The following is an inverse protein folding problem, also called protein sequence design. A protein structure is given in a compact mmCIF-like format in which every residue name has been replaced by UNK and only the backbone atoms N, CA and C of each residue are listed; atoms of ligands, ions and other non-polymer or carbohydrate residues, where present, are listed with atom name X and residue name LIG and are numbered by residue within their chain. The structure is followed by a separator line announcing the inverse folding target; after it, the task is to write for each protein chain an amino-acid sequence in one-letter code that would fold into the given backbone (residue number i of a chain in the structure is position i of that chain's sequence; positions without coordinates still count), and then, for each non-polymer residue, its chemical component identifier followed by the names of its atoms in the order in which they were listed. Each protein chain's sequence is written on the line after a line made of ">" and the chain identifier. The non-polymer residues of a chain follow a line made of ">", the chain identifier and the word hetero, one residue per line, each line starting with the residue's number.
data_IF_015189764404
#
_entry.id   IF_015189764404
#
_cell.length_a   1.000
_cell.length_b   1.000
_cell.length_c   1.000
_cell.angle_alpha   90.00
_cell.angle_beta   90.00
_cell.angle_gamma   90.00
#
_symmetry.space_group_name_H-M   'P 1'
#
loop_
_entity.id
_entity.type
_entity.pdbx_description
1 polymer ?
#
# COMPACT_ATOMS: atom_id res chain seq x y z
N UNK A 1 0.08 -3.63 2.38
CA UNK A 1 -0.24 -2.96 2.50
C UNK A 1 -1.43 -2.72 3.20
N UNK A 2 -2.13 -2.00 4.33
CA UNK A 2 -3.12 -1.70 5.18
C UNK A 2 -4.42 -1.25 3.30
N UNK A 3 -4.35 -0.46 2.89
CA UNK A 3 -5.32 0.14 2.24
C UNK A 3 -5.58 -0.77 1.20
N UNK A 4 -4.76 -1.97 0.51
CA UNK A 4 -4.97 -2.80 -0.30
C UNK A 4 -5.80 -4.04 0.30
N UNK A 5 -5.82 -4.34 1.70
CA UNK A 5 -6.65 -5.43 2.61
C UNK A 5 -7.55 -4.98 3.17
N UNK A 6 -8.20 -3.49 3.05
CA UNK A 6 -9.31 -2.78 3.95
C UNK A 6 -10.06 -2.64 2.70
N UNK A 7 -11.61 -3.67 2.97
CA UNK A 7 -12.67 -3.53 2.24
C UNK A 7 -13.41 -2.06 2.01
N UNK A 8 -13.92 -1.98 1.19
CA UNK A 8 -14.55 -0.38 0.95
C UNK A 8 -15.39 0.15 2.21
N UNK A 9 -15.54 -0.62 3.31
CA UNK A 9 -16.14 0.02 4.49
C UNK A 9 -15.39 0.53 5.73
N UNK A 10 -13.84 0.63 4.88
CA UNK A 10 -12.97 1.52 5.26
C UNK A 10 -12.32 0.87 7.29
N UNK A 11 -12.71 -0.55 7.32
CA UNK A 11 -12.84 -0.85 8.72
C UNK A 11 -11.61 -2.32 8.53
N UNK A 12 -10.91 -2.78 9.13
CA UNK A 12 -10.39 -3.84 9.63
C UNK A 12 -9.85 -4.45 10.68
N UNK A 13 -9.91 -5.87 11.16
CA UNK A 13 -9.54 -6.18 12.35
C UNK A 13 -8.20 -6.41 12.47
N UNK A 14 -7.76 -5.89 13.44
CA UNK A 14 -5.91 -6.49 14.12
C UNK A 14 -5.63 -7.74 13.41
N UNK A 15 -6.29 -8.74 13.89
CA UNK A 15 -6.03 -10.42 13.73
C UNK A 15 -6.04 -10.79 12.57
N UNK A 16 -7.04 -10.17 11.82
CA UNK A 16 -7.36 -10.03 10.09
C UNK A 16 -6.12 -9.21 9.34
N UNK A 17 -5.80 -8.09 9.55
CA UNK A 17 -4.71 -7.96 9.39
C UNK A 17 -3.73 -8.45 9.24
N UNK A 18 -3.24 -8.81 10.19
CA UNK A 18 -1.56 -9.33 10.96
C UNK A 18 -1.37 -10.58 10.13
N UNK A 19 -2.05 -11.52 10.04
CA UNK A 19 -2.55 -12.81 9.09
C UNK A 19 -2.30 -12.51 7.67
N UNK A 20 -3.18 -11.37 7.56
CA UNK A 20 -3.34 -11.26 5.60
C UNK A 20 -1.56 -10.45 5.30
N UNK A 21 -1.42 -9.98 6.38
CA UNK A 21 0.33 -9.12 5.63
C UNK A 21 1.66 -10.21 6.47
N UNK A 22 1.04 -11.80 6.94
CA UNK A 22 1.63 -12.73 7.59
C UNK A 22 2.94 -11.94 8.62
N UNK A 23 2.13 -11.46 9.30
CA UNK A 23 2.72 -10.77 10.50
C UNK A 23 2.41 -11.29 12.46
N UNK A 24 2.81 -11.16 13.32
CA UNK A 24 2.90 -11.59 14.23
C UNK A 24 1.88 -10.08 15.03
N UNK A 25 0.69 -10.66 16.02
CA UNK A 25 -0.18 -9.55 15.93
C UNK A 25 0.51 -8.71 17.08
N UNK A 26 1.21 -9.30 17.37
CA UNK A 26 2.03 -7.76 18.46
C UNK A 26 2.73 -6.74 17.07
N UNK A 27 3.52 -7.63 16.54
CA UNK A 27 4.31 -6.65 15.38
C UNK A 27 3.22 -5.78 14.94
N UNK A 28 1.55 -5.92 14.05
CA UNK A 28 0.99 -5.49 13.68
C UNK A 28 0.69 -4.36 14.53
N UNK A 29 0.10 -4.79 16.01
CA UNK A 29 -0.05 -3.24 17.01
C UNK A 29 0.88 -2.69 16.66
N UNK A 30 2.07 -2.96 17.11
CA UNK A 30 3.13 -1.96 17.39
C UNK A 30 2.69 -1.27 15.98
N UNK A 31 2.99 -1.49 14.57
CA UNK A 31 2.67 -0.58 13.66
C UNK A 31 1.20 0.12 13.56
N UNK A 32 0.25 -0.35 13.96
CA UNK A 32 -0.57 0.05 13.70
C UNK A 32 -0.76 1.61 14.55
N UNK A 33 -0.33 1.36 16.44
CA UNK A 33 0.07 2.54 17.30
C UNK A 33 0.89 3.60 16.51
N UNK A 34 1.67 2.94 15.89
CA UNK A 34 2.77 3.88 14.89
C UNK A 34 1.82 4.89 13.67
N UNK A 35 1.28 4.28 13.20
CA UNK A 35 0.26 5.05 12.05
C UNK A 35 -0.70 5.75 12.88
N UNK A 36 -1.52 5.06 13.80
CA UNK A 36 -2.45 6.02 14.74
C UNK A 36 -1.70 7.51 15.40
N UNK A 37 -0.62 7.20 15.66
CA UNK A 37 0.32 8.77 16.11
C UNK A 37 0.63 9.34 14.75
N UNK A 38 0.72 8.99 14.20
CA UNK A 38 1.17 9.92 13.10
C UNK A 38 -0.23 9.86 11.98
N UNK A 39 -1.43 10.00 12.96
CA UNK A 39 -2.63 10.12 12.31
C UNK A 39 -3.51 9.46 10.70
N UNK A 40 -2.95 8.83 10.57
CA UNK A 40 -3.16 7.48 9.32
C UNK A 40 -4.16 7.08 9.26
N UNK A 41 -4.56 6.18 10.70
CA UNK A 41 -5.60 5.28 11.19
C UNK A 41 -6.17 5.92 12.29
N UNK A 42 -7.19 5.52 12.81
CA UNK A 42 -7.98 5.12 14.10
C UNK A 42 -7.78 3.80 14.75
N UNK A 43 -7.77 3.57 15.70
CA UNK A 43 -7.60 2.60 16.67
C UNK A 43 -8.33 2.44 17.87
N UNK A 44 -9.66 1.49 17.73
CA UNK A 44 -10.77 1.33 18.75
C UNK A 44 -10.60 0.78 19.03
N UNK A 45 -10.97 0.21 20.38
CA UNK A 45 -11.44 -1.09 21.59
C UNK A 45 -11.80 -1.89 20.73
N UNK A 46 -11.21 -3.54 21.08
CA UNK A 46 -11.27 -4.59 20.91
C UNK A 46 -10.63 -4.84 19.15
N UNK A 47 -9.56 -3.76 18.54
CA UNK A 47 -8.98 -3.87 17.74
C UNK A 47 -9.05 -3.92 16.19
N UNK A 48 -10.22 -2.71 16.26
CA UNK A 48 -10.93 -2.41 15.19
C UNK A 48 -9.87 -1.15 14.41
N UNK A 49 -9.56 -1.08 12.93
CA UNK A 49 -8.74 -0.10 12.78
C UNK A 49 -9.80 0.88 11.44
N UNK A 50 -9.51 1.58 11.47
CA UNK A 50 -10.17 2.76 10.41
C UNK A 50 -9.21 3.32 9.63
N UNK A 51 -9.00 3.90 8.55
CA UNK A 51 -8.45 4.88 7.62
C UNK A 51 -9.04 5.91 8.47
N UNK A 52 -7.83 7.09 8.04
CA UNK A 52 -8.38 8.67 8.18
C UNK A 52 -8.50 8.84 6.70
N UNK A 53 -9.13 10.12 6.31
CA UNK A 53 -8.87 10.58 5.20
C UNK A 53 -7.66 10.60 4.36
N UNK A 54 -6.55 10.98 5.11
CA UNK A 54 -5.34 11.58 5.06
C UNK A 54 -4.61 10.11 4.88
N UNK A 55 -4.67 8.67 5.57
CA UNK A 55 -4.54 7.63 5.82
C UNK A 55 -4.77 6.65 4.37
N UNK A 56 -5.95 7.62 4.24
CA UNK A 56 -6.88 6.56 2.83
C UNK A 56 -6.05 7.41 1.57
N UNK A 57 -5.84 8.61 1.63
CA UNK A 57 -5.42 9.13 0.54
C UNK A 57 -3.44 8.70 0.37
N UNK A 58 -3.09 8.67 1.10
CA UNK A 58 -1.80 8.29 1.67
C UNK A 58 -1.71 6.94 1.36
N UNK A 59 -2.60 5.86 1.28
CA UNK A 59 -2.52 4.78 0.67
C UNK A 59 -3.02 4.12 -0.39
N UNK A 60 -3.83 5.04 -1.43
CA UNK A 60 -3.98 4.94 -2.36
C UNK A 60 -3.14 5.27 -3.34
N UNK A 61 -2.33 6.54 -3.07
CA UNK A 61 -1.14 6.78 -3.56
C UNK A 61 0.17 5.46 -3.91
N UNK A 62 0.09 5.11 -2.31
CA UNK A 62 0.83 3.49 -2.35
C UNK A 62 0.73 2.28 -3.02
N UNK A 63 -0.58 2.07 -3.31
CA UNK A 63 -1.05 1.18 -4.65
C UNK A 63 -0.74 1.68 -5.67
N UNK A 64 -1.08 3.17 -5.97
CA UNK A 64 -0.60 3.23 -7.41
C UNK A 64 0.36 3.33 -7.83
N UNK A 65 1.44 3.46 -6.67
CA UNK A 65 2.94 3.48 -6.89
C UNK A 65 3.36 2.43 -7.45
N UNK A 66 3.08 1.61 -6.74
CA UNK A 66 3.24 0.04 -6.38
C UNK A 66 2.50 -0.43 -7.91
N UNK A 67 1.38 -0.17 -8.91
CA UNK A 67 0.62 -0.89 -9.89
C UNK A 67 1.47 -0.49 -11.02
N UNK A 68 1.92 1.24 -11.19
CA UNK A 68 2.63 1.88 -11.81
C UNK A 68 3.96 1.25 -12.39
N UNK A 69 5.02 0.92 -10.71
CA UNK A 69 5.97 0.26 -11.30
C UNK A 69 6.15 -0.93 -11.84
N UNK A 70 4.96 -1.88 -11.16
CA UNK A 70 4.89 -3.83 -12.15
C UNK A 70 4.34 -3.61 -12.76
N UNK A 71 3.23 -2.43 -13.77
CA UNK A 71 3.02 -2.27 -15.22
C UNK A 71 4.53 -1.81 -16.18
N UNK A 72 5.25 -1.39 -15.85
CA UNK A 72 6.29 -1.00 -16.04
C UNK A 72 7.26 -1.73 -16.31
N UNK A 73 7.64 -1.87 -15.05
CA UNK A 73 8.76 -3.64 -15.29
C UNK A 73 8.39 -5.00 -16.07
N UNK A 74 7.02 -4.64 -16.15
CA UNK A 74 6.06 -6.30 -17.05
C UNK A 74 6.33 -5.69 -18.44
N UNK A 75 6.12 -4.70 -18.73
CA UNK A 75 5.82 -4.33 -19.84
C UNK A 75 7.51 -4.26 -20.55
N UNK A 76 8.41 -4.20 -19.63
CA UNK A 76 10.23 -4.10 -20.62
C UNK A 76 10.62 -5.68 -20.42
N UNK A 77 10.08 -5.81 -19.49
CA UNK A 77 10.31 -7.61 -19.12
C UNK A 77 9.91 -8.83 -20.18
N UNK A 78 8.81 -8.32 -20.46
CA UNK A 78 7.65 -8.86 -20.99
C UNK A 78 7.32 -10.13 -20.35
N UNK A 79 7.10 -9.76 -18.47
CA UNK A 79 7.10 -11.06 -17.63
C UNK A 79 5.22 -11.09 -17.37
N UNK A 80 5.22 -12.07 -16.84
CA UNK A 80 3.25 -11.81 -16.20
C UNK A 80 3.37 -11.41 -14.68
N UNK A 81 4.60 -11.25 -13.94
CA UNK A 81 4.30 -10.25 -12.65
C UNK A 81 6.18 -9.68 -12.27
N UNK A 82 5.94 -8.93 -11.78
CA UNK A 82 7.75 -8.41 -11.14
C UNK A 82 7.55 -7.88 -9.83
N UNK A 83 6.46 -8.67 -9.12
CA UNK A 83 6.08 -8.52 -7.84
C UNK A 83 7.55 -7.87 -7.20
N UNK A 84 8.47 -8.92 -7.19
CA UNK A 84 9.65 -8.48 -5.89
C UNK A 84 10.76 -7.41 -6.51
N UNK A 85 11.02 -7.51 -7.62
CA UNK A 85 11.60 -6.10 -8.13
C UNK A 85 10.89 -4.48 -7.88
N UNK A 86 9.58 -5.03 -8.16
CA UNK A 86 8.85 -3.73 -7.88
C UNK A 86 8.80 -3.10 -6.12
N UNK A 87 8.74 -3.96 -5.36
CA UNK A 87 8.41 -4.05 -4.24
C UNK A 87 9.96 -3.50 -3.69
N UNK A 88 11.02 -3.80 -4.15
CA UNK A 88 12.44 -3.52 -3.97
C UNK A 88 12.68 -1.50 -4.09
N UNK A 89 12.33 -1.36 -5.50
CA UNK A 89 12.62 -0.07 -6.49
C UNK A 89 11.23 0.83 -5.91
N UNK A 90 10.61 0.35 -5.60
CA UNK A 90 9.03 1.61 -5.22
C UNK A 90 9.33 2.61 -4.51
N UNK A 91 10.20 1.83 -3.16
CA UNK A 91 10.49 3.42 -1.54
C UNK A 91 11.41 3.83 -2.35
N UNK A 92 12.41 3.84 -3.90
CA UNK A 92 13.10 5.06 -3.79
C UNK A 92 12.62 6.27 -4.87
N UNK A 93 11.88 5.85 -5.56
CA UNK A 93 10.97 6.62 -6.54
C UNK A 93 10.02 7.73 -5.98
N UNK A 94 10.37 9.23 -6.37
CA UNK A 94 9.58 10.04 -5.93
C UNK A 94 8.15 10.48 -6.44
N UNK A 95 7.58 10.63 -6.10
CA UNK A 95 5.76 11.31 -7.00
C UNK A 95 6.14 11.86 -8.06
N UNK A 96 7.02 12.47 -8.64
CA UNK A 96 6.82 13.15 -9.65
C UNK A 96 7.67 12.21 -10.58
N UNK A 97 8.23 10.88 -10.25
CA UNK A 97 9.08 9.86 -11.52
C UNK A 97 8.12 9.07 -11.42
N UNK A 98 7.11 9.18 -10.59
CA UNK A 98 5.78 7.56 -10.77
C UNK A 98 4.85 8.22 -11.75
N UNK A 99 4.48 9.55 -11.40
CA UNK A 99 3.64 10.11 -12.44
C UNK A 99 4.33 9.96 -13.76
N UNK A 100 5.44 10.36 -14.04
CA UNK A 100 5.65 10.28 -15.33
C UNK A 100 5.93 8.98 -16.46
N UNK A 101 6.15 8.03 -15.19
CA UNK A 101 6.24 7.04 -15.64
C UNK A 101 4.54 6.14 -15.99
N UNK A 102 3.73 6.73 -15.46
CA UNK A 102 2.75 6.46 -15.88
C UNK A 102 1.91 7.03 -16.99
N UNK A 103 1.93 8.10 -17.03
CA UNK A 103 1.66 8.97 -18.73
C UNK A 103 2.67 8.38 -19.64
N UNK A 104 3.73 7.85 -19.27
CA UNK A 104 4.54 6.99 -20.53
C UNK A 104 3.46 5.52 -20.69
N UNK A 105 3.91 4.88 -20.04
CA UNK A 105 2.82 3.50 -20.51
C UNK A 105 1.50 4.16 -20.64
N UNK A 106 0.39 5.03 -20.47
CA UNK A 106 -0.92 5.74 -21.02
C UNK A 106 -0.29 5.54 -22.66
N UNK A 107 0.90 6.21 -23.14
CA UNK A 107 1.03 6.43 -24.34
C UNK A 107 1.72 5.38 -24.88
N UNK A 108 2.02 4.20 -24.57
CA UNK A 108 2.98 2.83 -25.13
C UNK A 108 1.94 1.26 -24.44
N UNK A 109 0.83 1.70 -24.53
CA UNK A 109 -0.39 0.76 -24.12
C UNK A 109 -0.50 0.48 -25.31
#
# INVERSE_FOLDING_TARGET
>A
MICRNCPPSGTVRLGVLARKINVGESSASKMVHKLSGAGLVNFEKYGTIYLTPRGRETGEYLVFRHDVIESLLRLINGSGSELHQTELIEHFLDRRTVENIFRFLEIHR
#
